data_IF_403675178360
#
_entry.id   IF_403675178360
#
_cell.length_a   1.000
_cell.length_b   1.000
_cell.length_c   1.000
_cell.angle_alpha   90.00
_cell.angle_beta   90.00
_cell.angle_gamma   90.00
#
_symmetry.space_group_name_H-M   'P 1'
#
loop_
_entity.id
_entity.type
_entity.pdbx_description
1 polymer ?
#
# COMPACT_ATOMS: atom_id res chain seq x y z
N UNK A 1 -10.24 -10.79 -6.95
CA UNK A 1 -10.93 -11.29 -5.86
C UNK A 1 -10.66 -11.26 -4.74
N UNK A 2 -11.58 -10.40 -3.79
CA UNK A 2 -11.75 -10.33 -2.52
C UNK A 2 -12.19 -11.87 -1.94
N UNK A 3 -11.01 -12.32 -1.07
CA UNK A 3 -11.40 -13.28 -0.07
C UNK A 3 -11.42 -12.87 1.10
N UNK A 4 -12.54 -12.92 1.76
CA UNK A 4 -13.17 -12.81 2.92
C UNK A 4 -12.28 -13.42 3.82
N UNK A 5 -11.60 -12.95 5.16
CA UNK A 5 -10.58 -13.55 5.83
C UNK A 5 -11.92 -14.49 6.99
N UNK A 6 -11.51 -15.86 6.96
CA UNK A 6 -11.25 -16.56 7.84
C UNK A 6 -10.78 -17.01 8.98
N UNK A 7 -10.33 -16.32 9.68
CA UNK A 7 -9.49 -16.59 11.06
C UNK A 7 -10.28 -14.66 11.82
N UNK A 8 -9.94 -14.88 12.90
CA UNK A 8 -10.10 -13.99 13.92
C UNK A 8 -8.43 -13.41 14.37
N UNK A 9 -8.04 -14.15 13.91
CA UNK A 9 -6.27 -13.40 14.55
C UNK A 9 -6.73 -11.97 13.74
N UNK A 10 -6.11 -11.17 14.62
CA UNK A 10 -6.01 -9.55 15.02
C UNK A 10 -7.38 -8.92 14.62
N UNK A 11 -8.49 -9.68 14.62
CA UNK A 11 -10.12 -9.01 14.57
C UNK A 11 -10.78 -9.05 15.70
N UNK A 12 -10.30 -9.59 17.09
CA UNK A 12 -11.00 -9.69 18.18
C UNK A 12 -11.87 -8.44 18.37
N UNK A 13 -13.34 -8.34 18.42
CA UNK A 13 -14.26 -7.43 18.67
C UNK A 13 -14.71 -6.59 17.70
N UNK A 14 -14.37 -6.43 16.46
CA UNK A 14 -14.40 -5.66 15.48
C UNK A 14 -15.92 -5.96 15.17
N UNK A 15 -16.80 -5.00 14.48
CA UNK A 15 -17.76 -4.58 14.28
C UNK A 15 -18.52 -5.73 13.51
N UNK A 16 -19.74 -6.10 13.23
CA UNK A 16 -20.25 -7.26 11.98
C UNK A 16 -20.12 -6.73 10.58
N UNK A 17 -19.68 -7.29 9.62
CA UNK A 17 -19.70 -6.82 8.80
C UNK A 17 -19.96 -7.68 7.84
N UNK A 18 -21.63 -7.88 6.76
CA UNK A 18 -22.00 -8.31 5.71
C UNK A 18 -20.98 -9.08 4.88
N UNK A 19 -19.71 -8.59 4.48
CA UNK A 19 -18.90 -9.31 3.52
C UNK A 19 -18.05 -10.24 3.95
N UNK A 20 -18.01 -9.95 5.36
CA UNK A 20 -17.26 -11.60 5.80
C UNK A 20 -17.55 -12.60 5.92
N UNK A 21 -16.87 -13.68 5.64
CA UNK A 21 -17.95 -14.82 5.85
C UNK A 21 -17.84 -15.80 7.02
N UNK A 22 -17.34 -15.14 7.67
CA UNK A 22 -17.24 -15.56 9.41
C UNK A 22 -16.74 -13.90 10.24
N UNK A 23 -17.19 -14.07 11.34
CA UNK A 23 -17.32 -13.14 12.50
C UNK A 23 -16.54 -12.76 13.43
N UNK A 24 -16.08 -12.11 14.11
CA UNK A 24 -15.05 -11.83 15.56
C UNK A 24 -15.84 -10.54 16.18
N UNK A 25 -17.10 -10.71 16.28
CA UNK A 25 -17.58 -9.50 16.93
C UNK A 25 -18.22 -10.67 18.19
N UNK A 26 -17.94 -9.63 19.59
CA UNK A 26 -18.55 -10.54 20.51
C UNK A 26 -19.47 -11.01 20.84
N UNK A 27 -20.68 -10.81 19.75
CA UNK A 27 -22.06 -11.68 19.69
C UNK A 27 -22.07 -12.71 18.89
N UNK A 28 -20.93 -12.48 18.43
CA UNK A 28 -21.38 -13.73 16.88
C UNK A 28 -20.79 -15.40 17.30
N UNK A 29 -20.82 -15.55 18.70
CA UNK A 29 -20.61 -17.05 19.01
C UNK A 29 -22.76 -17.55 19.50
N UNK A 30 -23.51 -16.22 19.83
CA UNK A 30 -24.75 -16.19 19.50
C UNK A 30 -25.49 -16.26 18.75
N UNK A 31 -25.11 -15.92 17.11
CA UNK A 31 -25.67 -15.43 16.41
C UNK A 31 -24.97 -17.09 15.79
N UNK A 32 -24.16 -17.60 15.97
CA UNK A 32 -23.63 -19.15 15.07
C UNK A 32 -22.68 -18.56 14.07
N UNK A 33 -22.14 -17.37 14.23
CA UNK A 33 -21.45 -17.08 12.66
C UNK A 33 -19.94 -16.35 13.20
N UNK A 34 -19.31 -17.23 13.79
CA UNK A 34 -17.96 -16.82 14.54
C UNK A 34 -17.17 -17.47 13.48
N UNK A 35 -16.31 -16.94 13.23
CA UNK A 35 -14.42 -18.01 12.75
C UNK A 35 -14.37 -18.95 13.62
N UNK A 36 -14.04 -20.11 12.87
CA UNK A 36 -13.69 -21.66 13.35
C UNK A 36 -12.66 -21.55 14.85
N UNK A 37 -11.33 -19.88 14.67
CA UNK A 37 -10.64 -20.10 15.08
C UNK A 37 -11.09 -18.94 16.61
N UNK A 38 -12.12 -18.46 16.39
CA UNK A 38 -12.87 -17.37 17.25
C UNK A 38 -12.05 -17.75 18.78
N UNK A 39 -12.54 -19.07 19.15
CA UNK A 39 -12.29 -19.29 20.68
C UNK A 39 -11.08 -19.20 21.10
N UNK A 40 -10.04 -19.42 20.05
CA UNK A 40 -8.53 -19.56 19.99
C UNK A 40 -7.72 -18.11 20.54
N UNK A 41 -8.26 -17.43 19.46
CA UNK A 41 -8.05 -15.56 19.25
C UNK A 41 -8.56 -14.76 20.03
N UNK A 42 -9.82 -15.14 20.51
CA UNK A 42 -10.96 -13.92 21.20
C UNK A 42 -11.23 -14.61 22.72
N UNK A 43 -11.40 -15.85 22.79
CA UNK A 43 -11.59 -16.66 24.14
C UNK A 43 -11.23 -15.83 25.35
N UNK A 44 -11.38 -16.38 26.53
CA UNK A 44 -11.04 -15.83 27.68
C UNK A 44 -9.41 -16.05 28.18
N UNK A 45 -8.80 -17.62 27.10
CA UNK A 45 -8.03 -18.12 27.32
C UNK A 45 -6.66 -17.06 26.27
N UNK A 46 -7.46 -16.67 25.38
CA UNK A 46 -6.62 -16.57 23.92
C UNK A 46 -6.84 -14.76 24.22
N UNK A 47 -7.33 -13.86 25.66
CA UNK A 47 -6.44 -12.81 25.55
C UNK A 47 -4.93 -12.47 25.01
N UNK A 48 -5.11 -12.15 24.00
CA UNK A 48 -3.92 -11.83 23.23
C UNK A 48 -3.70 -10.64 24.55
N UNK A 49 -2.63 -10.42 25.15
CA UNK A 49 -2.61 -8.89 25.90
C UNK A 49 -2.75 -8.03 25.13
N UNK A 50 -3.50 -7.23 25.87
CA UNK A 50 -3.65 -5.46 24.93
C UNK A 50 -2.40 -4.86 24.38
N UNK A 51 -1.42 -5.69 24.44
CA UNK A 51 -0.06 -5.40 23.99
C UNK A 51 0.17 -5.43 23.09
N UNK A 52 -0.23 -6.82 21.95
CA UNK A 52 -0.08 -7.61 20.89
C UNK A 52 -1.21 -6.72 19.55
N UNK A 53 -2.41 -6.11 20.49
CA UNK A 53 -3.32 -6.12 19.48
C UNK A 53 -3.66 -4.48 19.00
N UNK A 54 -2.82 -4.10 17.80
CA UNK A 54 -3.60 -2.94 17.91
C UNK A 54 -4.76 -2.14 17.20
N UNK A 55 -5.41 -1.47 18.28
CA UNK A 55 -6.91 -0.46 18.09
C UNK A 55 -7.03 0.41 16.90
N UNK A 56 -8.26 0.65 16.42
CA UNK A 56 -8.31 1.39 15.58
C UNK A 56 -7.69 3.10 16.11
N UNK A 57 -7.68 3.16 17.95
CA UNK A 57 -7.70 4.35 18.25
C UNK A 57 -5.87 4.74 17.65
N UNK A 58 -5.07 3.85 18.07
CA UNK A 58 -3.91 3.28 18.01
C UNK A 58 -3.31 3.66 16.63
N UNK A 59 -4.13 3.14 15.36
CA UNK A 59 -3.46 3.68 13.76
C UNK A 59 -3.85 4.72 13.97
N UNK A 60 -5.10 5.44 14.30
CA UNK A 60 -5.27 6.75 13.77
C UNK A 60 -4.27 7.93 14.64
N UNK A 61 -4.24 7.61 15.56
CA UNK A 61 -2.70 8.38 16.41
C UNK A 61 -1.41 8.18 15.80
N UNK A 62 -1.05 7.32 15.58
CA UNK A 62 0.10 6.63 14.50
C UNK A 62 0.38 7.32 13.35
N UNK A 63 -1.14 6.86 12.67
CA UNK A 63 -0.85 7.51 11.50
C UNK A 63 -0.76 9.27 11.18
N UNK A 64 -1.72 9.99 11.77
CA UNK A 64 -1.08 11.53 12.38
C UNK A 64 -0.01 11.20 12.58
N UNK A 65 0.66 10.50 13.16
CA UNK A 65 2.27 10.94 13.88
C UNK A 65 2.75 10.56 12.96
N UNK A 66 2.81 9.85 11.86
CA UNK A 66 3.87 9.08 10.26
C UNK A 66 3.60 10.62 9.41
N UNK A 67 2.15 10.79 9.35
CA UNK A 67 1.95 11.96 8.52
C UNK A 67 2.56 13.70 9.13
N UNK A 68 3.02 13.78 10.25
CA UNK A 68 4.21 15.07 11.19
C UNK A 68 5.20 14.17 10.54
N UNK A 69 6.06 13.45 10.64
CA UNK A 69 7.37 12.95 10.57
C UNK A 69 7.65 12.66 9.03
N UNK A 70 6.66 12.42 8.13
CA UNK A 70 7.19 12.49 6.50
C UNK A 70 7.91 14.04 6.51
N UNK A 71 9.35 14.42 6.90
CA UNK A 71 10.14 15.17 6.82
C UNK A 71 11.13 15.46 4.81
N UNK A 72 10.67 14.12 4.48
CA UNK A 72 11.11 13.53 3.14
C UNK A 72 9.99 14.49 2.11
N UNK A 73 8.79 14.77 2.42
CA UNK A 73 7.82 14.94 1.87
C UNK A 73 8.13 16.68 0.66
N UNK A 74 7.19 16.56 -0.60
CA UNK A 74 6.86 17.67 -1.26
C UNK A 74 7.13 18.77 -0.34
N UNK A 75 7.68 19.93 -0.95
CA UNK A 75 6.94 21.38 -0.52
C UNK A 75 6.12 22.01 -1.21
N UNK A 76 5.29 22.72 -1.27
CA UNK A 76 3.97 23.51 -1.68
C UNK A 76 5.06 24.21 -3.12
N UNK A 77 6.13 24.31 -3.09
CA UNK A 77 6.83 24.88 -4.51
C UNK A 77 7.22 23.22 -5.70
N UNK A 78 7.60 22.49 -5.08
CA UNK A 78 8.11 21.19 -5.41
C UNK A 78 7.48 20.57 -6.73
N UNK A 79 5.93 20.55 -6.39
CA UNK A 79 5.12 20.18 -7.63
C UNK A 79 4.36 21.25 -7.41
N UNK A 80 3.91 20.93 -8.94
CA UNK A 80 2.68 21.31 -9.53
C UNK A 80 1.52 20.67 -10.31
N UNK A 81 0.50 20.55 -10.20
CA UNK A 81 -0.24 19.45 -10.85
C UNK A 81 -1.47 20.48 -11.69
N UNK A 82 -1.55 19.61 -12.69
CA UNK A 82 -2.96 20.58 -13.38
C UNK A 82 -4.20 19.31 -13.13
N UNK A 83 -4.83 18.83 -12.65
CA UNK A 83 -6.22 17.77 -12.34
C UNK A 83 -7.30 17.93 -13.32
N UNK A 84 -7.40 18.90 -14.14
CA UNK A 84 -8.18 19.32 -15.43
C UNK A 84 -9.26 18.56 -15.08
N UNK A 85 -10.13 17.52 -15.87
CA UNK A 85 -11.39 17.51 -15.87
C UNK A 85 -12.22 16.22 -14.84
N UNK A 86 -13.05 16.67 -13.99
CA UNK A 86 -13.42 15.93 -13.01
C UNK A 86 -14.31 15.01 -13.52
N UNK A 87 -13.89 13.39 -13.66
CA UNK A 87 -15.22 12.66 -13.92
C UNK A 87 -16.35 12.35 -13.46
N UNK A 88 -17.20 12.56 -14.05
CA UNK A 88 -18.06 11.98 -13.30
C UNK A 88 -18.44 10.11 -12.96
N UNK A 89 -19.19 9.66 -11.99
CA UNK A 89 -19.23 8.11 -12.20
C UNK A 89 -19.56 6.87 -13.39
N UNK A 90 -20.35 7.96 -14.60
CA UNK A 90 -20.34 7.21 -16.05
C UNK A 90 -19.13 7.45 -17.12
N UNK A 91 -18.05 8.17 -16.15
CA UNK A 91 -16.85 8.67 -16.98
C UNK A 91 -15.74 8.29 -17.05
N UNK A 92 -15.90 7.12 -16.01
CA UNK A 92 -14.21 6.60 -15.45
C UNK A 92 -14.01 5.35 -16.22
N UNK A 93 -15.21 4.78 -16.62
CA UNK A 93 -15.10 3.53 -17.36
C UNK A 93 -15.26 3.71 -19.12
N UNK A 94 -15.20 4.64 -19.21
CA UNK A 94 -15.56 4.98 -20.73
C UNK A 94 -14.28 5.02 -21.48
N UNK A 95 -13.42 5.13 -20.68
CA UNK A 95 -11.85 5.35 -21.87
C UNK A 95 -11.85 6.38 -22.42
N UNK A 96 -12.33 7.56 -22.30
CA UNK A 96 -12.24 8.85 -22.96
C UNK A 96 -10.88 9.78 -22.25
N UNK A 97 -10.17 10.17 -22.80
CA UNK A 97 -9.12 11.05 -22.91
C UNK A 97 -9.93 12.68 -22.70
N UNK A 98 -10.33 12.95 -21.75
CA UNK A 98 -10.64 14.87 -21.30
C UNK A 98 -9.75 15.32 -20.80
N UNK A 99 -8.33 15.04 -20.61
CA UNK A 99 -7.40 16.10 -20.25
C UNK A 99 -6.11 16.33 -21.15
N UNK A 100 -6.46 17.37 -22.00
CA UNK A 100 -5.24 17.67 -22.91
C UNK A 100 -3.94 18.02 -22.78
N UNK A 101 -3.90 18.02 -21.37
CA UNK A 101 -2.36 18.31 -20.62
C UNK A 101 -1.63 17.52 -19.68
N UNK A 102 -1.08 16.90 -19.71
CA UNK A 102 -0.08 16.36 -18.26
C UNK A 102 -0.43 16.53 -17.22
N UNK A 103 -0.50 15.51 -16.45
CA UNK A 103 -1.02 15.77 -14.97
C UNK A 103 -0.18 16.57 -14.25
N UNK A 104 1.24 16.30 -14.41
CA UNK A 104 2.15 16.74 -13.91
C UNK A 104 2.68 18.20 -14.70
N UNK A 105 2.50 19.53 -14.18
CA UNK A 105 3.12 20.57 -14.96
C UNK A 105 4.50 20.84 -14.51
N UNK A 106 5.02 20.28 -13.00
CA UNK A 106 6.35 20.58 -12.99
C UNK A 106 6.40 19.86 -11.92
N UNK A 107 7.19 19.14 -11.31
CA UNK A 107 8.27 18.52 -10.36
C UNK A 107 9.40 19.19 -10.09
N UNK A 108 10.21 19.29 -8.68
CA UNK A 108 11.56 19.43 -8.34
C UNK A 108 12.34 18.10 -8.39
N UNK A 109 13.02 17.93 -9.41
CA UNK A 109 13.55 16.72 -9.31
C UNK A 109 14.96 16.28 -8.20
N UNK A 110 15.04 17.55 -7.72
CA UNK A 110 16.18 17.30 -6.53
C UNK A 110 15.88 16.91 -5.51
N UNK A 111 14.07 16.49 -5.16
CA UNK A 111 13.38 15.40 -4.65
C UNK A 111 14.17 14.17 -4.03
N UNK A 112 14.41 14.07 -6.09
CA UNK A 112 14.61 12.36 -6.06
C UNK A 112 16.03 12.41 -5.75
N UNK A 113 17.21 13.18 -5.18
CA UNK A 113 18.55 13.22 -5.08
C UNK A 113 18.20 12.68 -3.30
N UNK A 114 17.15 12.68 -2.89
CA UNK A 114 17.23 12.00 -1.72
C UNK A 114 17.27 11.12 -1.39
N UNK A 115 18.19 9.94 -0.57
CA UNK A 115 18.36 8.48 -0.16
C UNK A 115 17.30 7.46 -0.49
N UNK A 116 16.00 8.20 -0.12
CA UNK A 116 14.57 7.55 0.28
C UNK A 116 14.21 7.49 -1.56
N UNK A 117 14.18 8.41 -1.81
CA UNK A 117 13.74 8.56 -3.61
C UNK A 117 14.66 7.93 -4.61
N UNK A 118 16.21 8.39 -4.50
CA UNK A 118 17.19 7.22 -5.45
C UNK A 118 17.23 5.70 -5.24
N UNK A 119 16.89 5.16 -4.14
CA UNK A 119 17.07 4.10 -3.85
C UNK A 119 15.37 3.59 -4.20
N UNK A 120 14.49 3.97 -3.94
CA UNK A 120 12.75 3.66 -4.73
C UNK A 120 12.89 4.12 -5.93
N UNK A 121 13.29 5.08 -6.43
CA UNK A 121 13.47 4.91 -7.93
C UNK A 121 14.16 3.85 -8.84
N UNK A 122 15.80 3.25 -8.12
CA UNK A 122 15.95 2.22 -8.88
C UNK A 122 15.79 1.04 -8.85
N UNK A 123 14.48 0.92 -7.54
CA UNK A 123 13.42 -0.17 -7.47
C UNK A 123 12.21 -0.76 -8.34
N UNK A 124 12.13 0.65 -8.97
CA UNK A 124 10.85 0.55 -10.13
C UNK A 124 11.30 0.11 -10.98
N UNK A 125 12.29 -0.19 -11.46
CA UNK A 125 12.80 -0.54 -13.56
C UNK A 125 13.07 -2.11 -13.18
N UNK A 126 12.77 -2.79 -12.06
CA UNK A 126 13.61 -4.55 -11.88
C UNK A 126 12.26 -4.95 -12.33
N UNK A 127 11.33 -4.64 -13.05
CA UNK A 127 9.65 -5.40 -13.18
C UNK A 127 9.26 -5.73 -14.32
N UNK A 128 9.20 -6.32 -14.51
CA UNK A 128 8.14 -6.74 -15.75
C UNK A 128 6.85 -6.08 -15.78
N UNK A 129 6.14 -5.45 -16.59
CA UNK A 129 4.65 -5.12 -16.78
C UNK A 129 3.60 -5.97 -16.59
N UNK A 130 3.51 -7.27 -17.67
CA UNK A 130 2.55 -8.52 -17.60
C UNK A 130 2.77 -8.98 -16.48
N UNK A 131 1.70 -9.24 -16.24
CA UNK A 131 1.52 -10.80 -15.22
C UNK A 131 2.14 -12.05 -16.05
N UNK A 132 1.72 -13.47 -15.21
CA UNK A 132 2.07 -14.36 -15.63
C UNK A 132 3.98 -14.76 -16.69
N UNK A 133 4.61 -13.87 -16.55
CA UNK A 133 5.73 -14.34 -16.78
C UNK A 133 6.71 -14.46 -15.37
N UNK A 134 7.60 -15.33 -15.31
CA UNK A 134 8.18 -15.56 -14.03
C UNK A 134 9.44 -14.82 -14.01
N UNK A 135 9.56 -13.78 -12.65
CA UNK A 135 10.14 -12.83 -12.53
C UNK A 135 11.37 -13.71 -11.72
N UNK A 136 12.90 -13.45 -12.42
CA UNK A 136 14.30 -13.62 -12.27
C UNK A 136 14.88 -12.27 -11.43
N UNK A 137 15.13 -13.01 -9.89
CA UNK A 137 15.23 -11.56 -9.09
C UNK A 137 17.27 -11.98 -9.03
N UNK A 138 17.93 -10.59 -9.47
CA UNK A 138 19.31 -10.92 -9.72
C UNK A 138 19.89 -10.81 -8.71
N UNK A 139 21.29 -10.83 -8.12
CA UNK A 139 21.81 -10.30 -7.02
C UNK A 139 21.73 -8.73 -7.09
N UNK A 140 21.90 -8.02 -7.88
CA UNK A 140 21.83 -6.62 -7.75
C UNK A 140 20.38 -5.86 -7.48
N UNK A 141 19.49 -6.59 -7.59
CA UNK A 141 18.08 -6.23 -7.42
C UNK A 141 18.38 -6.48 -5.70
N UNK A 142 18.52 -7.62 -5.62
CA UNK A 142 18.78 -8.11 -4.07
C UNK A 142 19.37 -6.82 -3.16
N UNK A 143 20.57 -6.81 -3.83
CA UNK A 143 20.98 -5.35 -3.20
C UNK A 143 20.40 -3.71 -3.13
N UNK A 144 19.87 -3.68 -4.15
CA UNK A 144 18.96 -2.30 -4.16
C UNK A 144 17.73 -2.76 -3.35
N UNK A 145 17.51 -3.45 -3.38
CA UNK A 145 16.46 -3.90 -1.88
C UNK A 145 16.16 -3.85 -0.56
N UNK A 146 17.83 -4.28 -0.24
CA UNK A 146 18.15 -4.26 0.99
C UNK A 146 18.93 -2.47 1.27
N UNK A 147 19.19 -1.90 0.12
CA UNK A 147 19.67 -0.39 0.26
C UNK A 147 18.49 0.03 0.47
N UNK A 148 17.45 0.01 -0.14
CA UNK A 148 16.40 0.65 0.17
C UNK A 148 15.82 0.57 1.66
N UNK A 149 15.84 -0.95 1.93
CA UNK A 149 14.94 -1.09 3.30
C UNK A 149 16.09 -0.21 4.00
N UNK A 150 17.62 -0.30 4.29
CA UNK A 150 18.09 0.79 4.75
C UNK A 150 17.92 1.98 5.00
N UNK A 151 18.13 2.62 3.37
CA UNK A 151 17.20 3.75 3.75
C UNK A 151 16.21 4.37 4.39
N UNK A 152 15.20 3.60 3.92
CA UNK A 152 14.23 3.91 4.94
C UNK A 152 14.09 3.96 6.64
N UNK A 153 14.34 2.94 7.04
CA UNK A 153 14.85 2.63 8.16
C UNK A 153 16.00 3.98 8.75
N UNK A 154 16.47 4.88 8.57
CA UNK A 154 17.08 5.63 8.70
C UNK A 154 16.80 6.82 9.13
N UNK A 155 15.20 7.09 8.10
CA UNK A 155 14.29 8.22 8.46
C UNK A 155 13.55 7.67 10.06
N UNK A 156 13.49 8.57 11.05
CA UNK A 156 12.31 9.24 11.98
C UNK A 156 11.61 8.53 11.88
N UNK A 157 10.17 8.65 10.38
CA UNK A 157 9.31 7.81 10.47
C UNK A 157 9.03 6.35 10.95
N UNK A 158 10.35 5.54 10.01
CA UNK A 158 10.27 4.21 10.16
C UNK A 158 10.80 3.74 11.55
N UNK A 159 11.54 4.44 11.78
CA UNK A 159 11.71 4.37 13.86
C UNK A 159 11.04 4.25 14.47
N UNK A 160 10.03 5.42 14.45
CA UNK A 160 8.32 5.40 15.07
C UNK A 160 7.73 4.56 14.75
N UNK A 161 7.36 4.05 13.54
CA UNK A 161 7.00 2.45 13.70
C UNK A 161 7.22 1.61 14.21
N UNK A 162 8.75 1.31 13.83
CA UNK A 162 9.45 0.30 14.57
C UNK A 162 9.21 0.14 16.07
N UNK A 163 9.69 1.39 16.66
CA UNK A 163 9.64 1.73 17.98
C UNK A 163 7.73 1.15 18.48
N UNK A 164 6.84 1.73 17.49
CA UNK A 164 5.31 1.52 17.99
C UNK A 164 5.13 -0.50 18.31
N UNK A 165 5.71 -1.06 16.65
CA UNK A 165 5.51 -2.62 16.71
C UNK A 165 6.70 -3.21 17.39
N UNK A 166 7.42 -2.61 18.20
CA UNK A 166 7.93 -3.65 18.89
C UNK A 166 7.49 -3.46 20.79
N UNK A 167 7.06 -2.15 20.76
CA UNK A 167 6.03 -2.34 22.11
C UNK A 167 5.25 -2.56 22.07
N UNK A 168 4.49 -3.47 20.77
CA UNK A 168 2.88 -4.78 20.32
C UNK A 168 3.62 -5.68 20.38
N UNK A 169 4.90 -6.10 20.85
CA UNK A 169 5.41 -7.46 20.61
C UNK A 169 5.79 -7.58 19.25
N UNK A 170 5.29 -7.05 18.03
CA UNK A 170 5.59 -7.50 16.81
C UNK A 170 6.70 -7.52 16.61
N UNK A 171 7.79 -7.37 16.77
CA UNK A 171 9.00 -7.77 16.53
C UNK A 171 10.08 -7.32 17.91
N UNK A 172 10.85 -7.98 17.77
CA UNK A 172 12.11 -8.01 18.87
C UNK A 172 13.14 -7.48 18.74
N UNK A 173 13.33 -7.04 17.13
CA UNK A 173 14.70 -6.34 16.91
C UNK A 173 14.70 -5.45 15.39
N UNK A 174 15.26 -4.70 15.42
CA UNK A 174 15.15 -4.14 13.58
C UNK A 174 15.43 -4.89 12.66
N UNK A 175 15.95 -5.51 12.82
CA UNK A 175 16.75 -6.72 11.91
C UNK A 175 15.94 -7.72 11.91
N UNK A 176 15.02 -8.34 12.64
CA UNK A 176 13.48 -9.27 12.41
C UNK A 176 12.81 -8.63 11.79
N UNK A 177 12.06 -6.97 12.02
CA UNK A 177 11.61 -6.18 11.49
C UNK A 177 11.72 -5.77 9.61
N UNK A 178 13.17 -5.57 9.46
CA UNK A 178 13.38 -5.63 7.75
C UNK A 178 13.79 -6.81 7.59
N UNK A 179 13.80 -7.72 7.94
CA UNK A 179 13.45 -9.11 7.53
C UNK A 179 12.39 -9.60 6.96
N UNK A 180 11.18 -9.48 7.96
CA UNK A 180 9.96 -9.28 7.92
C UNK A 180 9.16 -8.55 6.63
N UNK A 181 9.72 -7.26 6.58
CA UNK A 181 9.70 -6.33 5.37
C UNK A 181 9.92 -6.57 4.21
N UNK A 182 11.07 -7.16 4.27
CA UNK A 182 11.57 -7.59 2.95
C UNK A 182 10.80 -8.60 2.58
N UNK A 183 10.74 -9.70 3.38
CA UNK A 183 8.89 -10.73 2.47
C UNK A 183 8.26 -10.62 2.03
N UNK A 184 7.52 -9.41 3.20
CA UNK A 184 6.47 -9.16 2.62
C UNK A 184 6.12 -8.28 1.17
N UNK A 185 7.02 -7.22 1.11
CA UNK A 185 7.13 -6.48 -0.05
C UNK A 185 7.77 -7.03 -1.53
N UNK A 186 8.62 -7.86 -1.03
CA UNK A 186 9.76 -8.05 -2.38
C UNK A 186 9.74 -9.80 -2.36
N UNK A 187 8.86 -10.20 -1.31
CA UNK A 187 8.84 -11.85 -1.91
C UNK A 187 7.82 -11.98 -3.11
N UNK A 188 8.36 -13.32 -4.19
CA UNK A 188 7.19 -13.15 -5.17
C UNK A 188 6.43 -14.38 -5.01
N UNK A 189 4.74 -13.91 -4.90
CA UNK A 189 3.85 -15.13 -5.56
C UNK A 189 2.96 -14.85 -6.82
N UNK A 190 2.14 -15.62 -7.00
CA UNK A 190 2.26 -15.91 -8.24
C UNK A 190 0.46 -15.07 -8.18
N UNK A 191 0.56 -14.53 -9.93
CA UNK A 191 -0.92 -13.20 -9.94
C UNK A 191 -1.58 -14.32 -11.24
N UNK A 192 -0.94 -14.95 -11.86
CA UNK A 192 -0.92 -15.76 -13.27
C UNK A 192 -1.17 -16.99 -12.83
N UNK A 193 -1.25 -18.29 -13.39
CA UNK A 193 -1.28 -19.93 -13.42
C UNK A 193 -0.25 -20.37 -13.07
N UNK A 194 0.51 -19.83 -11.42
CA UNK A 194 1.14 -20.55 -11.03
C UNK A 194 2.71 -19.92 -11.13
N UNK A 195 3.43 -18.93 -11.94
CA UNK A 195 4.17 -18.90 -11.71
C UNK A 195 4.82 -17.87 -10.75
N UNK A 196 5.64 -17.78 -10.46
CA UNK A 196 5.95 -16.66 -9.30
C UNK A 196 6.46 -14.75 -9.87
N UNK A 197 5.24 -14.12 -10.07
CA UNK A 197 5.20 -13.46 -11.53
C UNK A 197 4.87 -12.04 -10.99
N UNK A 198 4.82 -11.93 -9.72
CA UNK A 198 4.50 -10.25 -8.97
C UNK A 198 5.29 -10.18 -7.56
N UNK A 199 5.36 -9.35 -6.73
CA UNK A 199 5.48 -9.07 -5.73
C UNK A 199 4.74 -7.84 -5.37
N UNK A 200 4.53 -7.83 -3.72
CA UNK A 200 3.70 -6.02 -3.26
C UNK A 200 4.10 -5.40 -3.51
N UNK A 201 5.58 -4.98 -3.74
CA UNK A 201 6.02 -3.78 -4.19
C UNK A 201 5.45 -3.56 -5.75
N UNK A 202 5.94 -4.40 -6.70
CA UNK A 202 5.73 -4.33 -8.33
C UNK A 202 4.03 -4.05 -7.90
N UNK A 203 3.03 -4.73 -7.50
CA UNK A 203 1.44 -4.18 -7.55
C UNK A 203 1.47 -3.19 -6.80
N UNK A 204 1.63 -2.72 -5.64
CA UNK A 204 1.64 -1.41 -4.96
C UNK A 204 1.78 -0.21 -5.94
N UNK A 205 3.69 -0.27 -6.32
CA UNK A 205 4.40 0.80 -6.72
C UNK A 205 4.77 1.04 -7.71
N UNK A 206 4.98 -0.10 -8.80
CA UNK A 206 5.63 0.12 -9.96
C UNK A 206 4.29 -0.65 -11.04
N UNK A 207 3.15 -0.85 -10.95
CA UNK A 207 2.45 -1.50 -11.48
C UNK A 207 2.50 -2.46 -12.33
N UNK A 208 1.41 -3.17 -12.68
CA UNK A 208 0.78 -4.46 -13.14
C UNK A 208 -0.10 -4.40 -14.38
N UNK A 209 0.23 -5.68 -15.40
CA UNK A 209 -0.93 -5.34 -16.32
C UNK A 209 -1.67 -6.85 -16.25
N UNK A 210 -2.85 -7.03 -15.66
CA UNK A 210 -3.56 -8.70 -15.42
C UNK A 210 -4.93 -8.14 -16.65
N UNK A 211 -4.51 -9.35 -17.25
CA UNK A 211 -6.17 -9.36 -18.06
C UNK A 211 -6.72 -8.10 -19.23
N UNK A 212 -5.29 -7.58 -19.78
CA UNK A 212 -5.39 -6.49 -20.69
C UNK A 212 -6.04 -4.90 -19.50
N UNK A 213 -5.65 -4.53 -18.27
CA UNK A 213 -5.79 -4.33 -17.67
C UNK A 213 -4.86 -3.60 -16.95
N UNK A 214 -4.51 -1.95 -16.23
CA UNK A 214 -3.51 -1.49 -14.65
C UNK A 214 -4.11 -2.17 -13.99
N UNK A 215 -2.86 -3.11 -13.38
CA UNK A 215 -3.78 -3.73 -11.84
C UNK A 215 -2.50 -2.59 -11.09
N UNK A 216 -3.15 -2.46 -9.87
CA UNK A 216 -2.21 -1.23 -8.32
C UNK A 216 -2.23 -0.67 -9.14
N UNK A 217 -0.47 0.12 -9.18
CA UNK A 217 0.09 1.30 -9.59
C UNK A 217 -0.44 2.49 -8.83
N UNK A 218 0.02 2.60 -7.12
CA UNK A 218 -0.56 3.83 -6.46
C UNK A 218 0.44 4.72 -6.65
N UNK A 219 1.12 5.10 -7.26
CA UNK A 219 2.98 5.71 -6.45
C UNK A 219 2.95 6.98 -7.14
N UNK A 220 2.90 8.20 -7.07
CA UNK A 220 2.90 9.45 -7.67
C UNK A 220 4.57 9.70 -8.17
N UNK A 221 5.58 9.01 -7.91
CA UNK A 221 6.59 9.34 -8.44
C UNK A 221 7.02 8.27 -9.86
N UNK A 222 6.21 7.07 -9.85
CA UNK A 222 6.30 6.08 -10.66
C UNK A 222 5.23 6.84 -12.23
N UNK A 223 4.48 7.58 -11.46
CA UNK A 223 2.93 7.78 -12.55
C UNK A 223 4.28 9.23 -13.32
N UNK A 224 4.69 10.40 -12.63
CA UNK A 224 5.21 11.26 -13.10
C UNK A 224 6.14 10.90 -13.91
N UNK A 225 7.50 9.99 -13.12
CA UNK A 225 8.65 9.51 -14.39
C UNK A 225 7.85 8.68 -15.96
N UNK A 226 6.91 8.43 -16.02
CA UNK A 226 6.22 7.64 -16.72
C UNK A 226 5.84 8.66 -18.21
N UNK A 227 4.76 9.63 -17.30
CA UNK A 227 4.32 10.48 -18.35
C UNK A 227 5.15 11.16 -18.77
N UNK A 228 6.16 11.80 -18.20
CA UNK A 228 7.80 12.34 -18.56
C UNK A 228 8.08 12.13 -19.72
N UNK A 229 8.18 10.16 -19.78
CA UNK A 229 8.84 9.30 -21.03
C UNK A 229 7.73 9.11 -22.12
N UNK A 230 6.74 9.84 -21.74
CA UNK A 230 5.32 9.61 -22.69
C UNK A 230 5.15 8.33 -22.81
N UNK A 231 5.18 7.46 -21.75
CA UNK A 231 4.57 5.74 -21.61
C UNK A 231 3.02 5.85 -20.95
N UNK A 232 2.75 7.02 -20.57
CA UNK A 232 1.62 7.25 -19.51
C UNK A 232 0.85 8.00 -20.17
N UNK A 233 -0.51 7.91 -20.10
CA UNK A 233 -1.60 9.09 -20.76
C UNK A 233 -2.68 9.91 -19.39
N UNK A 234 -2.84 10.80 -19.16
CA UNK A 234 -3.45 10.71 -17.86
C UNK A 234 -4.72 11.28 -18.91
N UNK A 235 -5.96 11.11 -18.09
CA UNK A 235 -7.11 11.22 -19.04
C UNK A 235 -7.96 12.11 -18.18
N UNK A 236 -7.91 11.78 -16.68
CA UNK A 236 -9.05 12.23 -15.63
C UNK A 236 -9.12 12.20 -14.03
N UNK A 237 -9.56 12.86 -13.67
CA UNK A 237 -9.77 12.92 -11.82
C UNK A 237 -11.02 12.25 -11.51
N UNK A 238 -11.28 11.86 -10.64
CA UNK A 238 -12.58 11.35 -9.97
C UNK A 238 -12.79 11.51 -8.27
N UNK A 239 -11.64 11.98 -7.79
CA UNK A 239 -11.67 12.31 -6.76
C UNK A 239 -10.25 13.53 -6.28
N UNK A 240 -10.42 13.80 -5.43
CA UNK A 240 -9.27 15.37 -5.09
C UNK A 240 -9.48 15.28 -3.10
N UNK A 241 -9.01 15.07 -2.67
CA UNK A 241 -8.88 14.95 -1.75
C UNK A 241 -8.65 16.46 -0.99
N UNK A 242 -8.97 15.95 0.32
CA UNK A 242 -9.35 17.46 1.26
C UNK A 242 -8.35 18.21 1.72
N UNK A 243 -6.88 17.65 1.51
CA UNK A 243 -5.57 18.32 1.95
C UNK A 243 -5.42 19.96 1.13
N UNK A 244 -4.84 20.45 1.63
CA UNK A 244 -4.38 21.58 1.04
C UNK A 244 -2.53 21.54 0.88
N UNK A 245 -1.95 20.62 1.11
CA UNK A 245 -0.66 20.82 1.39
C UNK A 245 -0.84 19.23 0.89
N UNK A 246 0.98 18.37 0.84
CA UNK A 246 1.45 17.66 0.50
C UNK A 246 1.58 16.58 2.06
N UNK A 247 1.36 15.28 1.75
CA UNK A 247 0.68 14.38 0.65
C UNK A 247 -0.77 14.79 0.27
N UNK A 248 -0.92 14.72 -0.30
CA UNK A 248 -2.60 15.08 -1.29
C UNK A 248 -3.05 13.67 -1.75
N UNK A 249 -4.57 13.48 -1.96
CA UNK A 249 -4.70 12.33 -2.49
C UNK A 249 -5.76 12.34 -4.06
N UNK A 250 -5.16 11.61 -4.77
CA UNK A 250 -6.04 11.68 -6.19
C UNK A 250 -6.61 10.45 -6.42
N UNK A 251 -7.78 10.23 -7.18
CA UNK A 251 -8.23 9.00 -7.91
C UNK A 251 -8.78 9.31 -9.16
N UNK A 252 -7.58 8.31 -10.10
CA UNK A 252 -6.95 9.16 -11.09
C UNK A 252 -7.42 7.78 -12.14
N UNK A 253 -7.55 8.52 -13.71
CA UNK A 253 -7.94 7.84 -15.10
C UNK A 253 -6.61 8.06 -15.64
N UNK A 254 -6.02 7.14 -16.04
CA UNK A 254 -5.04 7.31 -17.27
C UNK A 254 -4.92 5.54 -17.82
N UNK A 255 -4.41 5.94 -19.16
CA UNK A 255 -3.38 4.26 -19.43
C UNK A 255 -2.09 4.72 -19.92
N UNK A 256 -1.30 3.35 -19.26
CA UNK A 256 -0.41 3.27 -19.29
C UNK A 256 0.39 2.30 -20.62
N UNK A 257 1.14 3.17 -20.94
CA UNK A 257 1.15 1.78 -22.21
C UNK A 257 0.18 0.75 -23.22
N UNK A 258 -0.97 2.15 -23.40
CA UNK A 258 -1.93 1.21 -23.87
C UNK A 258 -3.07 0.48 -23.10
N UNK A 259 -2.66 0.33 -21.72
CA UNK A 259 -3.68 0.04 -20.82
C UNK A 259 -4.51 1.05 -20.36
N UNK A 260 -5.99 0.91 -19.94
CA UNK A 260 -6.19 1.45 -19.50
C UNK A 260 -6.73 1.37 -17.57
N UNK A 261 -6.36 2.27 -16.44
CA UNK A 261 -6.94 2.15 -15.43
C UNK A 261 -8.09 2.66 -15.11
N UNK A 262 -8.97 2.56 -15.08
CA UNK A 262 -10.03 3.17 -14.48
C UNK A 262 -10.44 3.61 -13.26
N UNK A 263 -10.08 3.48 -11.74
CA UNK A 263 -9.54 4.11 -11.08
C UNK A 263 -8.27 3.47 -9.93
N UNK A 264 -7.70 4.90 -10.51
CA UNK A 264 -6.69 4.53 -9.85
C UNK A 264 -6.07 5.67 -8.36
N UNK A 265 -5.92 5.00 -7.50
CA UNK A 265 -5.86 6.09 -6.08
C UNK A 265 -4.27 6.70 -5.83
N UNK A 266 -3.77 7.63 -5.38
CA UNK A 266 -2.27 7.80 -5.15
C UNK A 266 -2.42 9.04 -4.36
N UNK A 267 -1.66 8.75 -3.13
CA UNK A 267 -0.64 10.10 -2.61
C UNK A 267 -0.21 10.96 -3.82
N UNK A 268 -0.08 12.11 -3.81
CA UNK A 268 0.87 12.81 -4.58
C UNK A 268 1.62 13.93 -2.99
N UNK A 269 2.85 13.63 -3.77
CA UNK A 269 4.22 14.37 -2.94
C UNK A 269 4.70 13.36 -1.45
N UNK A 270 4.27 12.70 -1.22
CA UNK A 270 4.57 12.01 -0.10
C UNK A 270 6.37 11.16 -0.32
N UNK A 271 6.66 11.21 0.74
CA UNK A 271 8.12 10.36 0.79
C UNK A 271 8.21 9.06 0.62
N UNK A 272 9.15 8.45 -0.74
CA UNK A 272 8.85 6.95 -0.42
C UNK A 272 8.80 5.78 0.97
N UNK A 273 9.31 6.83 1.72
CA UNK A 273 9.24 5.65 3.28
C UNK A 273 7.63 5.94 3.85
N UNK A 274 6.95 7.28 3.55
CA UNK A 274 5.55 7.44 3.91
C UNK A 274 4.54 6.15 3.31
N UNK A 275 5.06 5.98 2.38
CA UNK A 275 3.58 5.27 1.59
C UNK A 275 4.09 3.73 2.30
N UNK A 276 5.44 3.17 2.13
CA UNK A 276 5.97 2.24 2.44
C UNK A 276 5.61 1.91 3.95
N UNK A 277 6.05 2.80 5.03
CA UNK A 277 5.69 2.88 6.45
C UNK A 277 4.24 2.53 6.49
N UNK A 278 3.01 3.55 6.37
CA UNK A 278 1.71 3.17 6.30
C UNK A 278 1.12 2.34 5.76
N UNK A 279 1.22 1.74 4.42
CA UNK A 279 0.98 0.60 3.90
C UNK A 279 1.54 -0.62 4.65
N UNK A 280 2.69 -0.75 5.40
CA UNK A 280 3.21 -1.69 6.33
C UNK A 280 2.57 -2.13 7.44
N UNK A 281 2.39 -1.07 8.04
CA UNK A 281 1.19 -0.81 9.33
C UNK A 281 0.11 -1.36 9.21
N UNK A 282 -0.82 -0.43 8.31
CA UNK A 282 -2.06 -1.36 7.49
C UNK A 282 -2.01 -2.70 7.16
N UNK A 283 -1.23 -3.45 6.69
CA UNK A 283 -1.13 -4.66 6.18
C UNK A 283 -0.29 -5.68 7.42
N UNK A 284 0.08 -4.97 8.31
CA UNK A 284 0.14 -5.85 9.74
C UNK A 284 -0.94 -5.50 10.62
N UNK A 285 -1.28 -4.43 10.67
CA UNK A 285 -2.66 -4.44 12.05
C UNK A 285 -4.00 -4.92 10.87
N UNK A 286 -4.08 -4.84 10.00
CA UNK A 286 -5.38 -4.59 9.51
C UNK A 286 -5.30 -5.49 8.18
N UNK A 287 -4.58 -6.70 8.01
CA UNK A 287 -4.15 -7.99 6.84
C UNK A 287 -5.77 -8.48 6.23
N UNK A 288 -6.12 -8.11 5.03
CA UNK A 288 -7.47 -8.13 4.23
C UNK A 288 -8.38 -7.37 4.59
N UNK A 289 -8.10 -6.45 5.09
CA UNK A 289 -9.70 -5.30 5.51
C UNK A 289 -9.37 -4.15 5.64
N UNK A 290 -10.14 -3.43 5.21
CA UNK A 290 -10.27 -1.98 5.77
C UNK A 290 -9.45 -1.68 6.96
N UNK A 291 -8.15 -0.42 6.85
CA UNK A 291 -7.36 -0.19 7.80
C UNK A 291 -7.60 1.35 7.78
N UNK A 292 -8.21 1.61 9.17
CA UNK A 292 -8.92 3.25 9.09
C UNK A 292 -7.92 4.24 9.70
N UNK A 293 -7.48 5.43 9.21
CA UNK A 293 -5.88 6.14 9.16
C UNK A 293 -6.78 7.67 9.57
N UNK A 294 -6.41 8.76 9.91
CA UNK A 294 -6.51 9.94 9.90
C UNK A 294 -4.66 10.74 10.06
N UNK A 295 -5.06 11.07 8.64
CA UNK A 295 -3.71 12.41 8.34
C UNK A 295 -4.15 13.81 7.90
N UNK A 296 -3.60 14.53 8.78
CA UNK A 296 -3.80 15.78 8.83
C UNK A 296 -5.04 16.22 9.65
N UNK A 297 -5.80 15.30 10.34
CA UNK A 297 -7.01 15.48 10.76
C UNK A 297 -8.00 15.06 10.33
N UNK A 298 -7.86 14.49 8.55
CA UNK A 298 -8.75 14.11 7.31
C UNK A 298 -8.64 12.85 7.90
N UNK A 299 -9.80 11.52 8.06
CA UNK A 299 -10.03 10.52 8.14
C UNK A 299 -9.84 9.98 6.49
N UNK A 300 -9.50 8.98 6.64
CA UNK A 300 -8.93 7.77 5.52
C UNK A 300 -9.47 6.34 5.62
N UNK A 301 -9.02 5.50 4.61
CA UNK A 301 -9.38 3.89 4.62
C UNK A 301 -8.51 3.59 3.69
N UNK A 302 -7.71 2.81 3.81
CA UNK A 302 -6.49 1.75 3.06
C UNK A 302 -7.18 0.13 3.20
N UNK A 303 -7.43 -0.31 2.27
CA UNK A 303 -7.81 -1.84 2.06
C UNK A 303 -6.65 -2.01 1.85
N UNK A 304 -6.36 -3.06 2.37
CA UNK A 304 -4.89 -4.47 1.98
C UNK A 304 -5.61 -5.87 1.70
N UNK A 305 -4.89 -6.30 0.99
CA UNK A 305 -5.02 -7.60 0.08
C UNK A 305 -3.75 -8.98 0.88
N UNK A 306 -3.88 -9.13 1.36
CA UNK A 306 -2.85 -10.62 1.73
C UNK A 306 -3.01 -11.85 0.53
N UNK A 307 -1.81 -12.28 0.17
CA UNK A 307 -1.57 -12.86 -0.94
C UNK A 307 -1.26 -14.22 -0.11
N UNK A 308 -1.56 -15.31 -0.20
CA UNK A 308 -1.11 -16.41 0.13
C UNK A 308 -0.57 -17.83 -0.73
N UNK A 309 -1.14 -17.54 -1.99
CA UNK A 309 -0.46 -18.03 -3.08
C UNK A 309 0.64 -17.83 -3.13
N UNK A 310 1.98 -18.43 -2.30
CA UNK A 310 3.32 -18.37 -2.86
C UNK A 310 3.55 -20.33 -2.60
N UNK A 311 4.72 -20.08 -3.51
CA UNK A 311 5.38 -21.55 -3.05
C UNK A 311 6.59 -21.31 -1.92
N UNK A 312 6.28 -20.23 -0.91
CA UNK A 312 6.70 -19.98 0.04
C UNK A 312 5.93 -21.55 1.12
N UNK A 313 6.17 -22.32 1.84
CA UNK A 313 5.03 -22.83 2.60
C UNK A 313 3.80 -21.88 3.52
N UNK A 314 2.97 -22.85 3.75
CA UNK A 314 2.20 -22.43 4.55
C UNK A 314 2.38 -21.41 5.37
N UNK A 315 1.70 -20.48 5.71
CA UNK A 315 1.71 -19.07 6.90
C UNK A 315 2.24 -17.75 6.55
N UNK A 316 3.05 -17.76 5.44
CA UNK A 316 3.66 -16.64 5.14
C UNK A 316 3.04 -15.68 4.02
N UNK A 317 2.35 -14.47 3.90
CA UNK A 317 1.51 -13.49 4.00
C UNK A 317 2.04 -12.28 3.13
N UNK A 318 2.42 -12.21 2.16
CA UNK A 318 2.67 -10.93 1.21
C UNK A 318 1.48 -9.59 0.99
N UNK A 319 1.73 -8.88 0.86
CA UNK A 319 1.14 -7.45 0.34
C UNK A 319 0.92 -7.66 -1.08
#
# INVERSE_FOLDING_TARGET
LYTAPDSCEGRCGEPFSEEDECHCHPECGTEHNCCEDHERHCGPDGFSSSRDSITDQELLELSERLYELDHNKARPGDIAINPQHLAGPDETGDKRDRSPQPLYKYVNEELFSKPTYASFIKLLDNYQRATGTEEEVTAEELREQDHFLREVMRTELMQELFVFLQGKNRYSSEQEFLQDLKEMWFGLYSRGDGERDSSGFEHVFSGEVKKGKVSGFHNWIRFYLLEKQGLLNYFSHNFNGPWDTFPDVLGLQFSWDGFYKEVGSAFIGCSPEFEFGLYSLCFLARPGRACHLSLGGHRLSVQTYPWTKSSYGSGRRFI
#
